data_IF_400033061837
#
_entry.id   IF_400033061837
#
_cell.length_a   1.000
_cell.length_b   1.000
_cell.length_c   1.000
_cell.angle_alpha   90.00
_cell.angle_beta   90.00
_cell.angle_gamma   90.00
#
_symmetry.space_group_name_H-M   'P 1'
#
loop_
_entity.id
_entity.type
_entity.pdbx_description
1 polymer ?
#
# COMPACT_ATOMS: atom_id res chain seq x y z
N UNK A 1 3.44 13.59 7.10
CA UNK A 1 4.63 14.28 6.41
C UNK A 1 5.04 13.63 4.66
N UNK A 2 5.61 14.15 4.16
CA UNK A 2 6.07 13.43 2.98
C UNK A 2 7.59 13.17 2.86
N UNK A 3 7.89 11.81 2.08
CA UNK A 3 9.49 11.49 2.04
C UNK A 3 10.46 12.34 2.65
N UNK A 4 9.69 13.62 1.64
CA UNK A 4 11.68 15.07 1.88
C UNK A 4 11.23 15.34 3.22
N UNK A 5 10.29 15.79 3.78
CA UNK A 5 9.87 16.13 5.05
C UNK A 5 10.38 14.79 6.12
N UNK A 6 9.96 14.16 6.06
CA UNK A 6 10.41 13.09 7.18
C UNK A 6 12.50 12.82 6.79
N UNK A 7 13.23 12.78 5.34
CA UNK A 7 14.54 12.86 5.31
C UNK A 7 15.19 13.95 5.76
N UNK A 8 14.32 14.90 5.89
CA UNK A 8 14.72 16.43 6.21
C UNK A 8 14.94 16.18 8.08
N UNK A 9 13.37 16.05 8.62
CA UNK A 9 13.75 16.02 9.96
C UNK A 9 14.31 15.08 10.73
N UNK A 10 14.83 13.42 10.09
CA UNK A 10 15.74 12.78 10.51
C UNK A 10 17.18 12.96 10.31
N UNK A 11 17.69 14.05 9.72
CA UNK A 11 18.87 14.63 9.17
C UNK A 11 18.82 15.57 10.78
N UNK A 12 17.79 16.50 10.85
CA UNK A 12 17.57 17.36 11.81
C UNK A 12 17.78 16.75 13.15
N UNK A 13 17.62 15.37 12.97
CA UNK A 13 17.39 14.89 14.41
C UNK A 13 18.40 14.36 14.75
N UNK A 14 19.33 13.84 14.02
CA UNK A 14 20.75 13.14 14.04
C UNK A 14 21.31 14.31 14.50
N UNK A 15 21.50 15.10 13.24
CA UNK A 15 22.59 16.33 13.75
C UNK A 15 22.47 16.90 15.09
N UNK A 16 21.29 17.13 16.05
CA UNK A 16 20.94 17.69 16.93
C UNK A 16 21.80 16.55 18.30
N UNK A 17 21.79 15.55 18.11
CA UNK A 17 21.73 14.65 18.93
C UNK A 17 23.26 14.22 19.02
N UNK A 18 24.06 14.44 17.92
CA UNK A 18 25.59 14.32 17.62
C UNK A 18 26.26 15.66 18.16
N UNK A 19 25.20 16.62 18.37
CA UNK A 19 25.69 17.57 19.35
C UNK A 19 25.95 17.31 20.82
N UNK A 20 25.17 16.36 21.12
CA UNK A 20 25.06 16.37 22.31
C UNK A 20 25.92 15.09 22.87
N UNK A 21 26.56 14.26 22.20
CA UNK A 21 27.12 13.27 21.99
C UNK A 21 28.96 13.71 21.93
N UNK A 22 28.95 14.37 21.08
CA UNK A 22 30.03 15.35 21.24
C UNK A 22 30.57 16.27 22.67
N UNK A 23 29.77 16.27 22.98
CA UNK A 23 29.95 16.63 24.43
C UNK A 23 30.09 16.14 25.55
N UNK A 24 30.09 14.56 25.88
CA UNK A 24 29.44 13.71 26.50
C UNK A 24 28.22 13.91 27.32
N UNK A 25 27.33 14.76 26.70
CA UNK A 25 26.02 14.86 27.69
C UNK A 25 25.05 13.64 26.96
N UNK A 26 24.24 12.92 27.59
CA UNK A 26 23.42 11.71 26.60
C UNK A 26 23.67 10.67 27.24
N UNK A 27 23.22 9.73 26.54
CA UNK A 27 23.83 7.82 26.77
C UNK A 27 24.57 8.15 26.01
N UNK A 28 25.41 6.48 26.32
CA UNK A 28 26.41 5.65 25.65
C UNK A 28 25.78 5.24 24.21
N UNK A 29 25.75 5.59 23.32
CA UNK A 29 24.92 5.29 22.18
C UNK A 29 25.37 3.72 21.55
N UNK A 30 26.28 3.30 22.28
CA UNK A 30 26.43 1.70 22.69
C UNK A 30 25.29 1.09 23.01
N UNK A 31 24.63 1.88 24.24
CA UNK A 31 23.47 1.14 24.95
C UNK A 31 22.39 0.78 24.25
N UNK A 32 22.40 1.68 23.04
CA UNK A 32 21.02 1.46 21.96
C UNK A 32 21.66 1.02 20.79
N UNK A 33 22.25 0.12 21.25
CA UNK A 33 23.18 -0.81 19.93
C UNK A 33 23.86 -0.05 18.45
N UNK A 34 23.91 1.17 18.80
CA UNK A 34 24.29 2.35 17.74
C UNK A 34 25.71 2.43 18.02
N UNK A 35 26.23 3.12 16.59
CA UNK A 35 27.81 4.05 16.36
C UNK A 35 27.24 4.66 15.47
N UNK A 36 28.28 5.93 15.19
CA UNK A 36 28.41 6.93 14.42
C UNK A 36 27.63 6.28 12.96
N UNK A 37 28.36 5.27 12.31
CA UNK A 37 27.38 5.01 11.40
C UNK A 37 26.05 4.64 11.28
N UNK A 38 25.65 3.85 12.39
CA UNK A 38 24.14 3.23 12.52
C UNK A 38 23.11 4.83 13.00
N UNK A 39 23.80 5.80 14.05
CA UNK A 39 22.99 6.53 14.50
C UNK A 39 22.77 7.16 12.52
N UNK A 40 23.21 7.23 11.73
CA UNK A 40 22.79 8.16 10.31
C UNK A 40 22.22 7.12 9.47
N UNK A 41 21.61 6.15 9.74
CA UNK A 41 21.30 5.17 9.20
C UNK A 41 19.47 5.33 9.82
N UNK A 42 18.67 5.40 8.89
CA UNK A 42 17.51 6.00 9.03
C UNK A 42 16.32 4.20 9.32
N UNK A 43 16.89 3.39 9.18
CA UNK A 43 16.23 1.96 9.92
C UNK A 43 16.38 1.71 11.12
N UNK A 44 17.45 2.29 12.27
CA UNK A 44 17.81 2.53 13.29
C UNK A 44 16.56 3.05 14.07
N UNK A 45 16.05 4.30 13.18
CA UNK A 45 14.66 5.40 13.69
C UNK A 45 14.35 4.71 15.14
N UNK A 46 13.51 3.75 14.99
CA UNK A 46 13.15 3.27 16.53
C UNK A 46 14.43 3.50 17.99
N UNK A 47 15.29 2.88 17.67
CA UNK A 47 16.91 3.11 18.72
C UNK A 47 17.21 4.49 18.70
N UNK A 48 17.07 5.33 17.40
CA UNK A 48 17.22 6.65 17.67
C UNK A 48 16.29 7.48 18.05
N UNK A 49 15.01 7.23 18.46
CA UNK A 49 14.33 7.95 19.04
C UNK A 49 14.28 7.71 20.58
N UNK A 50 14.15 6.17 20.68
CA UNK A 50 14.87 5.75 22.55
C UNK A 50 15.72 6.87 22.64
N UNK A 51 16.66 6.83 22.06
CA UNK A 51 18.35 7.39 22.13
C UNK A 51 18.09 8.54 22.57
N UNK A 52 17.13 9.24 21.57
CA UNK A 52 16.74 11.27 21.56
C UNK A 52 15.68 11.31 22.76
N UNK A 53 15.45 10.28 23.31
CA UNK A 53 13.90 10.95 24.99
C UNK A 53 14.82 10.66 25.71
N UNK A 54 15.99 9.94 26.09
CA UNK A 54 17.29 9.53 26.55
C UNK A 54 17.71 10.94 27.23
N UNK A 55 18.39 11.10 25.91
CA UNK A 55 18.93 12.84 25.80
C UNK A 55 18.26 14.07 26.05
N UNK A 56 16.60 14.40 25.70
CA UNK A 56 15.91 15.03 26.46
C UNK A 56 15.87 15.17 27.87
N UNK A 57 15.49 13.44 28.24
CA UNK A 57 15.49 13.75 29.83
C UNK A 57 16.18 13.49 30.50
N UNK A 58 17.98 13.73 30.00
CA UNK A 58 19.42 13.98 31.00
C UNK A 58 19.36 15.74 31.04
N UNK A 59 19.02 16.32 29.68
CA UNK A 59 18.78 18.18 29.61
C UNK A 59 18.20 18.35 30.45
N UNK A 60 16.84 17.64 30.52
CA UNK A 60 15.87 18.85 31.62
C UNK A 60 16.13 18.07 33.21
N UNK A 61 16.77 16.72 33.49
CA UNK A 61 17.41 16.85 34.96
C UNK A 61 18.49 17.29 35.05
N UNK A 62 19.51 17.74 34.58
CA UNK A 62 20.82 17.94 34.69
C UNK A 62 21.03 20.14 33.97
N UNK A 63 20.49 20.65 33.24
CA UNK A 63 19.92 21.89 33.20
C UNK A 63 18.85 22.28 33.01
N UNK A 64 17.98 21.57 32.89
CA UNK A 64 16.61 22.62 33.09
C UNK A 64 16.28 23.69 34.37
N UNK A 65 17.46 23.19 35.07
CA UNK A 65 17.40 24.68 36.38
C UNK A 65 18.36 25.65 36.11
N UNK A 66 18.94 25.57 35.23
CA UNK A 66 20.76 26.69 35.12
C UNK A 66 20.13 27.25 33.60
N UNK A 67 19.39 28.42 34.49
CA UNK A 67 19.24 29.65 33.24
C UNK A 67 20.41 30.48 32.91
N UNK A 68 21.90 29.87 32.31
CA UNK A 68 22.61 30.61 32.08
C UNK A 68 23.04 30.57 30.16
N UNK A 69 24.14 31.10 29.72
CA UNK A 69 24.33 31.07 28.66
C UNK A 69 24.35 29.31 28.02
N UNK A 70 24.99 28.64 28.52
CA UNK A 70 24.98 26.88 28.21
C UNK A 70 24.05 26.35 28.60
N UNK A 71 22.95 26.44 29.65
CA UNK A 71 22.36 25.94 29.44
C UNK A 71 20.82 26.50 28.76
N UNK A 72 20.57 27.81 28.44
CA UNK A 72 20.03 27.91 27.06
C UNK A 72 20.18 26.95 25.73
N UNK A 73 21.75 27.35 25.51
CA UNK A 73 22.08 26.27 24.68
C UNK A 73 21.35 24.72 24.40
N UNK A 74 21.63 24.27 25.42
CA UNK A 74 20.91 22.57 25.52
C UNK A 74 19.79 22.78 25.59
N UNK A 75 18.92 23.35 26.12
CA UNK A 75 17.32 23.45 26.84
C UNK A 75 16.95 23.65 24.40
N UNK A 76 17.21 25.08 24.00
CA UNK A 76 17.07 25.02 22.37
C UNK A 76 17.13 23.90 21.55
N UNK A 77 18.85 23.37 21.81
CA UNK A 77 18.69 21.63 21.78
C UNK A 77 18.01 21.01 21.43
N UNK A 78 17.44 20.83 22.51
CA UNK A 78 16.94 19.42 23.22
C UNK A 78 14.93 19.90 22.49
N UNK A 79 14.81 20.85 23.02
CA UNK A 79 13.49 21.43 22.18
C UNK A 79 13.31 20.66 20.26
N UNK A 80 14.45 21.19 20.06
CA UNK A 80 14.39 20.93 18.25
C UNK A 80 14.97 19.25 18.58
N UNK A 81 15.38 18.21 19.22
CA UNK A 81 15.00 16.86 19.33
C UNK A 81 13.99 16.47 19.60
N UNK A 82 12.67 17.03 20.58
CA UNK A 82 11.67 16.72 21.02
C UNK A 82 10.43 17.39 19.80
N UNK A 83 11.02 18.28 18.51
CA UNK A 83 9.92 18.83 17.35
C UNK A 83 9.85 17.46 16.95
N UNK A 84 11.43 16.79 16.46
CA UNK A 84 11.71 15.99 15.38
C UNK A 84 11.14 14.40 15.92
N UNK A 85 11.17 14.40 17.23
CA UNK A 85 10.93 12.94 17.80
C UNK A 85 9.19 12.83 17.99
N UNK A 86 8.48 14.23 17.78
CA UNK A 86 6.93 14.15 17.97
C UNK A 86 6.48 13.46 16.71
N UNK A 87 7.10 14.24 15.47
CA UNK A 87 7.04 14.46 13.84
C UNK A 87 7.17 13.01 13.69
N UNK A 88 8.45 12.65 13.87
CA UNK A 88 9.26 10.76 13.51
C UNK A 88 8.39 9.64 14.52
N UNK A 89 8.41 9.86 15.72
CA UNK A 89 7.50 9.30 16.60
C UNK A 89 6.48 8.10 15.47
N UNK A 90 5.71 8.47 15.29
CA UNK A 90 4.55 7.41 14.08
C UNK A 90 4.98 6.48 13.50
N UNK A 91 6.19 7.24 12.82
CA UNK A 91 7.19 6.03 12.03
C UNK A 91 7.75 5.03 12.43
N UNK A 92 8.35 5.31 13.41
CA UNK A 92 9.16 5.14 14.12
C UNK A 92 8.64 3.96 14.95
N UNK A 93 7.02 3.53 15.52
CA UNK A 93 6.07 2.64 16.21
C UNK A 93 6.19 1.75 15.05
N UNK A 94 5.44 2.43 13.92
CA UNK A 94 5.31 1.51 12.84
C UNK A 94 6.41 0.34 12.32
N UNK A 95 7.61 1.05 12.36
CA UNK A 95 8.65 0.17 11.64
C UNK A 95 8.87 -0.58 13.16
N UNK A 96 8.44 -0.75 14.46
CA UNK A 96 8.29 -1.55 15.47
C UNK A 96 7.55 -2.71 15.05
N UNK A 97 6.51 -1.62 14.74
CA UNK A 97 5.30 -2.98 14.86
C UNK A 97 5.70 -4.20 13.91
N UNK A 98 6.00 -3.63 12.20
CA UNK A 98 6.13 -4.07 10.89
C UNK A 98 7.39 -4.56 11.08
N UNK A 99 8.35 -5.43 11.37
CA UNK A 99 9.52 -5.96 11.65
C UNK A 99 9.96 -6.59 10.67
N UNK A 100 8.96 -7.08 9.53
CA UNK A 100 9.09 -7.30 8.12
C UNK A 100 9.49 -6.30 6.96
N UNK A 101 9.17 -5.40 7.12
CA UNK A 101 8.96 -4.22 5.95
C UNK A 101 9.66 -3.23 5.69
N UNK A 102 10.90 -2.64 4.47
CA UNK A 102 11.83 -1.82 4.80
C UNK A 102 11.38 -0.61 4.79
N UNK A 103 12.32 0.03 5.37
CA UNK A 103 11.73 1.79 5.25
C UNK A 103 11.62 2.37 4.24
N UNK A 104 11.92 1.87 3.32
CA UNK A 104 11.52 2.74 1.82
C UNK A 104 9.74 1.87 1.86
N UNK A 105 9.32 0.65 2.19
CA UNK A 105 8.19 0.39 2.21
C UNK A 105 6.99 1.51 2.89
N UNK A 106 7.97 1.44 4.43
CA UNK A 106 6.93 2.27 5.10
C UNK A 106 6.61 3.88 4.78
N UNK A 107 7.69 4.38 4.28
CA UNK A 107 7.92 5.92 3.36
C UNK A 107 6.77 5.49 2.43
N UNK A 108 6.90 4.32 1.68
CA UNK A 108 5.80 4.49 0.60
C UNK A 108 4.36 4.65 0.88
N UNK A 109 3.89 3.77 2.03
CA UNK A 109 2.68 4.39 3.34
C UNK A 109 2.43 5.51 3.32
N UNK A 110 3.25 6.69 3.45
CA UNK A 110 3.07 7.62 4.39
C UNK A 110 3.50 8.87 3.40
N UNK A 111 4.16 8.77 1.85
CA UNK A 111 3.89 9.33 0.68
C UNK A 111 2.77 9.34 0.42
N UNK A 112 2.19 10.65 0.35
CA UNK A 112 0.81 10.62 -0.78
C UNK A 112 1.38 10.80 -1.82
N UNK A 113 1.44 9.65 -2.80
CA UNK A 113 1.50 9.63 -4.54
C UNK A 113 1.64 10.50 -5.11
N UNK A 114 2.63 11.57 -5.79
CA UNK A 114 2.28 13.31 -5.96
C UNK A 114 0.95 12.53 -7.10
N UNK A 115 -0.15 12.93 -6.78
CA UNK A 115 -1.34 12.47 -7.73
C UNK A 115 -1.30 13.99 -8.51
N UNK A 116 -0.59 15.04 -8.25
CA UNK A 116 -0.83 15.41 -9.07
C UNK A 116 0.54 16.60 -9.64
N UNK A 117 0.68 16.40 -11.29
CA UNK A 117 1.87 17.33 -11.48
C UNK A 117 2.18 18.37 -11.51
N UNK A 118 3.74 18.87 -11.36
CA UNK A 118 4.50 19.76 -11.12
C UNK A 118 3.77 20.93 -11.44
N UNK A 119 4.28 22.10 -10.42
CA UNK A 119 3.80 23.21 -10.80
C UNK A 119 1.91 23.67 -10.85
N UNK A 120 1.60 22.18 -9.94
CA UNK A 120 -0.12 22.72 -9.59
C UNK A 120 0.26 22.74 -8.67
N UNK A 121 -0.56 23.91 -7.66
CA UNK A 121 -1.22 23.86 -6.92
C UNK A 121 -2.07 23.33 -5.82
N UNK A 122 -1.61 22.13 -5.16
CA UNK A 122 -2.16 20.97 -4.28
C UNK A 122 -3.57 21.53 -3.82
N UNK A 123 -3.32 22.69 -2.67
CA UNK A 123 -4.27 23.46 -2.13
C UNK A 123 -5.74 23.95 -2.60
N UNK A 124 -5.63 23.67 -3.85
CA UNK A 124 -7.09 24.37 -4.83
C UNK A 124 -7.48 22.74 -5.13
N UNK A 125 -7.71 21.68 -5.23
CA UNK A 125 -7.69 20.93 -5.62
C UNK A 125 -7.96 19.37 -4.03
N UNK A 126 -7.52 20.27 -2.97
CA UNK A 126 -7.83 19.60 -2.04
C UNK A 126 -9.18 18.18 -2.02
N UNK A 127 -10.05 18.81 -2.09
CA UNK A 127 -11.69 17.92 -1.86
C UNK A 127 -11.60 17.04 -3.10
N UNK A 128 -11.31 17.66 -4.03
CA UNK A 128 -10.86 16.19 -4.92
C UNK A 128 -9.91 15.30 -4.90
N UNK A 129 -8.88 15.50 -4.12
CA UNK A 129 -7.91 14.49 -3.62
C UNK A 129 -7.99 13.60 -2.34
N UNK A 130 -9.76 14.67 -1.88
CA UNK A 130 -9.87 13.66 -0.32
C UNK A 130 -11.03 12.68 -0.66
N UNK A 131 -11.49 13.17 -2.03
CA UNK A 131 -12.58 12.01 -2.79
C UNK A 131 -11.56 10.65 -3.33
N UNK A 132 -10.22 10.57 -3.81
CA UNK A 132 -10.22 10.03 -4.42
C UNK A 132 -9.75 8.92 -3.09
N UNK A 133 -9.35 8.47 -2.04
CA UNK A 133 -9.09 7.69 -0.72
C UNK A 133 -9.76 6.73 -1.06
N UNK A 134 -11.28 6.79 -1.07
CA UNK A 134 -12.00 5.47 -1.42
C UNK A 134 -11.87 4.32 -2.99
N UNK A 135 -12.22 5.35 -3.46
CA UNK A 135 -12.05 4.71 -5.34
C UNK A 135 -10.71 4.24 -5.66
N UNK A 136 -10.01 4.48 -5.00
CA UNK A 136 -8.19 4.01 -4.71
C UNK A 136 -8.41 2.55 -4.28
N UNK A 137 -8.53 2.53 -3.03
CA UNK A 137 -8.63 1.67 -2.27
C UNK A 137 -9.53 0.30 -2.56
N UNK A 138 -10.72 1.23 -3.51
CA UNK A 138 -11.71 0.22 -3.89
C UNK A 138 -10.51 -0.76 -5.15
N UNK A 139 -10.26 0.14 -6.11
CA UNK A 139 -9.42 -0.60 -6.90
C UNK A 139 -8.23 -1.50 -6.88
N UNK A 140 -7.48 -1.35 -5.75
CA UNK A 140 -6.72 -2.19 -5.66
C UNK A 140 -7.12 -3.53 -4.86
N UNK A 141 -8.12 -3.18 -4.35
CA UNK A 141 -8.89 -4.69 -3.52
C UNK A 141 -9.43 -5.28 -5.11
N UNK A 142 -10.22 -4.82 -5.90
CA UNK A 142 -10.73 -5.40 -6.96
C UNK A 142 -9.56 -5.72 -8.20
N UNK A 143 -9.03 -4.96 -8.47
CA UNK A 143 -7.38 -5.59 -9.22
C UNK A 143 -6.88 -6.78 -8.31
N UNK A 144 -7.00 -7.13 -7.45
CA UNK A 144 -5.89 -8.11 -6.87
C UNK A 144 -7.08 -9.13 -6.80
N UNK A 145 -7.94 -9.04 -6.54
CA UNK A 145 -9.86 -10.16 -6.33
C UNK A 145 -9.64 -10.76 -7.88
N UNK A 146 -9.65 -9.94 -9.15
CA UNK A 146 -10.08 -10.32 -10.13
C UNK A 146 -8.90 -10.85 -11.04
N UNK A 147 -7.53 -10.54 -10.41
CA UNK A 147 -6.32 -11.41 -10.86
C UNK A 147 -6.29 -12.75 -10.28
N UNK A 148 -6.74 -12.84 -8.89
CA UNK A 148 -7.08 -14.05 -8.31
C UNK A 148 -7.97 -15.01 -8.89
N UNK A 149 -8.82 -14.44 -9.28
CA UNK A 149 -10.19 -15.14 -10.16
C UNK A 149 -9.42 -15.68 -11.22
N UNK A 150 -9.17 -14.55 -12.23
CA UNK A 150 -7.87 -15.28 -13.25
C UNK A 150 -6.86 -16.46 -12.90
N UNK A 151 -6.88 -16.50 -12.24
CA UNK A 151 -5.38 -17.87 -11.67
C UNK A 151 -5.91 -18.98 -11.76
N UNK A 152 -6.85 -18.46 -10.30
CA UNK A 152 -7.93 -19.78 -10.18
C UNK A 152 -8.54 -20.33 -11.65
N UNK A 153 -8.73 -19.62 -12.76
CA UNK A 153 -9.62 -20.65 -13.68
C UNK A 153 -8.79 -20.84 -14.46
N UNK A 154 -6.99 -20.15 -14.64
CA UNK A 154 -6.17 -21.03 -15.27
C UNK A 154 -5.67 -22.28 -14.90
N UNK A 155 -5.91 -22.23 -13.43
CA UNK A 155 -5.58 -23.53 -12.38
C UNK A 155 -6.15 -25.02 -12.64
N UNK A 156 -7.45 -24.42 -13.02
CA UNK A 156 -8.88 -25.46 -13.23
C UNK A 156 -9.25 -25.66 -14.56
N UNK A 157 -8.57 -24.90 -15.57
CA UNK A 157 -8.27 -25.35 -17.06
C UNK A 157 -7.49 -26.06 -17.52
N UNK A 158 -6.35 -25.72 -16.53
CA UNK A 158 -5.18 -27.02 -16.98
C UNK A 158 -5.38 -28.11 -16.21
N UNK A 159 -6.13 -28.17 -14.76
CA UNK A 159 -6.28 -29.45 -14.23
C UNK A 159 -7.45 -30.46 -15.18
N UNK A 160 -7.97 -29.62 -16.24
CA UNK A 160 -8.91 -30.53 -16.91
C UNK A 160 -8.28 -30.43 -17.83
N UNK A 161 -7.26 -30.28 -18.35
CA UNK A 161 -6.16 -30.21 -19.86
C UNK A 161 -6.68 -29.19 -20.85
N UNK A 162 -7.66 -28.09 -20.52
CA UNK A 162 -7.81 -27.15 -21.54
C UNK A 162 -6.77 -26.20 -21.22
N UNK A 163 -6.06 -25.89 -22.41
CA UNK A 163 -4.84 -24.96 -22.09
C UNK A 163 -5.28 -23.30 -22.46
N UNK A 164 -6.41 -23.14 -22.79
CA UNK A 164 -6.97 -21.84 -23.41
C UNK A 164 -9.03 -21.20 -22.83
N UNK A 165 -9.28 -20.71 -22.48
CA UNK A 165 -10.47 -19.66 -22.61
C UNK A 165 -11.03 -20.24 -23.78
N UNK A 166 -10.41 -19.98 -25.00
CA UNK A 166 -10.81 -19.94 -26.51
C UNK A 166 -11.59 -21.33 -26.71
N UNK A 167 -10.55 -22.40 -26.28
CA UNK A 167 -11.31 -24.13 -26.43
C UNK A 167 -12.51 -24.02 -25.97
N UNK A 168 -12.39 -23.22 -25.58
CA UNK A 168 -14.16 -23.55 -24.44
C UNK A 168 -15.13 -23.76 -25.41
N UNK A 169 -15.47 -23.20 -27.02
CA UNK A 169 -16.68 -23.33 -27.38
C UNK A 169 -17.04 -22.41 -27.10
N UNK A 170 -16.76 -21.35 -25.81
CA UNK A 170 -18.29 -20.06 -25.90
C UNK A 170 -18.22 -19.13 -26.96
N UNK A 171 -18.75 -19.15 -27.82
CA UNK A 171 -18.58 -18.09 -29.25
C UNK A 171 -18.51 -16.70 -28.76
N UNK A 172 -19.21 -15.91 -27.63
CA UNK A 172 -19.29 -14.65 -27.04
C UNK A 172 -17.87 -14.32 -26.61
N UNK A 173 -16.90 -15.28 -25.81
CA UNK A 173 -15.61 -14.98 -25.53
C UNK A 173 -14.69 -15.14 -26.19
N UNK A 174 -14.94 -16.08 -27.56
CA UNK A 174 -13.85 -16.58 -28.50
C UNK A 174 -13.96 -15.08 -29.59
N UNK A 175 -15.02 -14.54 -29.62
CA UNK A 175 -15.02 -13.01 -30.55
C UNK A 175 -14.64 -12.06 -29.75
N UNK A 176 -14.46 -12.03 -28.73
CA UNK A 176 -13.92 -10.78 -27.76
C UNK A 176 -12.66 -11.18 -26.98
N UNK A 177 -11.81 -12.40 -27.72
CA UNK A 177 -10.95 -12.61 -27.37
C UNK A 177 -9.47 -12.13 -28.68
N UNK A 178 -10.54 -12.52 -29.31
CA UNK A 178 -10.00 -12.32 -30.78
C UNK A 178 -9.61 -11.19 -31.27
N UNK A 179 -10.78 -10.30 -30.63
CA UNK A 179 -11.31 -8.83 -31.09
C UNK A 179 -9.78 -7.78 -30.68
N UNK A 180 -9.77 -7.97 -29.02
CA UNK A 180 -9.25 -7.58 -28.00
C UNK A 180 -8.17 -7.95 -28.24
N UNK A 181 -7.58 -9.26 -28.98
CA UNK A 181 -6.08 -9.52 -29.11
C UNK A 181 -5.55 -8.50 -30.20
N UNK A 182 -6.50 -8.49 -31.60
CA UNK A 182 -6.27 -8.05 -32.81
C UNK A 182 -5.89 -6.46 -32.08
N UNK A 183 -6.61 -5.57 -31.59
CA UNK A 183 -6.82 -4.41 -31.50
C UNK A 183 -5.48 -4.07 -30.56
N UNK A 184 -5.08 -5.12 -29.58
CA UNK A 184 -3.88 -4.88 -28.97
C UNK A 184 -2.76 -5.12 -29.65
N UNK A 185 -2.75 -5.59 -31.02
CA UNK A 185 -1.54 -5.81 -31.71
C UNK A 185 -1.53 -4.42 -32.66
N UNK A 186 -2.66 -3.77 -32.76
CA UNK A 186 -2.39 -2.29 -33.30
C UNK A 186 -1.75 -1.07 -32.43
N UNK A 187 -2.16 -1.21 -31.28
CA UNK A 187 -1.72 -0.65 -30.17
C UNK A 187 -0.12 -0.63 -29.79
N UNK A 188 1.13 -0.89 -30.34
CA UNK A 188 2.01 -1.26 -30.42
C UNK A 188 3.33 0.14 -29.50
N UNK A 189 2.53 0.81 -28.84
CA UNK A 189 2.92 1.69 -27.60
C UNK A 189 2.71 0.91 -26.19
N UNK A 190 1.66 0.22 -26.16
CA UNK A 190 1.51 -0.44 -25.05
C UNK A 190 1.85 -1.72 -24.29
N UNK A 191 2.64 -2.07 -23.57
CA UNK A 191 2.52 -3.83 -23.33
C UNK A 191 1.69 -4.16 -23.71
N UNK A 192 2.01 -5.95 -24.27
CA UNK A 192 1.41 -7.15 -24.25
C UNK A 192 0.51 -7.53 -23.12
N UNK A 193 -0.56 -8.05 -23.00
CA UNK A 193 -1.23 -8.27 -21.31
C UNK A 193 -1.20 -9.77 -21.33
N UNK A 194 0.03 -10.14 -21.89
CA UNK A 194 0.48 -11.66 -21.48
C UNK A 194 0.25 -13.15 -22.22
N UNK A 195 0.46 -14.04 -21.42
CA UNK A 195 0.32 -15.58 -21.56
C UNK A 195 -0.32 -15.95 -21.72
N UNK A 196 -1.96 -15.93 -21.54
CA UNK A 196 -3.42 -16.51 -21.18
C UNK A 196 -4.19 -15.77 -21.68
N UNK A 197 -5.35 -16.18 -23.14
CA UNK A 197 -5.96 -15.21 -22.95
C UNK A 197 -7.28 -15.03 -22.17
N UNK A 198 -7.55 -15.45 -20.82
CA UNK A 198 -8.20 -15.26 -19.87
C UNK A 198 -7.62 -13.75 -19.56
N UNK A 199 -6.29 -12.48 -19.64
CA UNK A 199 -6.30 -11.45 -19.83
C UNK A 199 -6.73 -10.34 -20.66
N UNK A 200 -7.61 -11.09 -21.96
CA UNK A 200 -8.48 -10.07 -22.55
C UNK A 200 -9.44 -9.99 -22.12
N UNK A 201 -10.30 -10.76 -21.23
CA UNK A 201 -11.63 -10.79 -20.78
C UNK A 201 -11.69 -9.74 -19.60
N UNK A 202 -12.70 -9.58 -18.86
CA UNK A 202 -13.25 -8.21 -17.76
C UNK A 202 -14.02 -9.96 -16.60
N UNK A 203 -14.17 -8.89 -15.79
CA UNK A 203 -14.68 -10.01 -14.64
C UNK A 203 -16.28 -10.19 -14.96
N UNK A 204 -16.74 -9.29 -16.28
CA UNK A 204 -18.19 -10.02 -16.24
C UNK A 204 -17.65 -11.22 -17.13
N UNK A 205 -16.96 -11.32 -17.72
CA UNK A 205 -16.68 -12.53 -19.01
C UNK A 205 -15.83 -13.55 -17.97
N UNK A 206 -14.92 -12.84 -17.51
CA UNK A 206 -14.54 -14.22 -15.67
C UNK A 206 -15.74 -15.35 -15.26
N UNK A 207 -16.82 -14.27 -14.98
CA UNK A 207 -17.99 -14.87 -14.60
C UNK A 207 -18.18 -15.80 -15.67
N UNK A 208 -18.85 -15.24 -16.63
CA UNK A 208 -19.41 -16.47 -17.80
C UNK A 208 -18.28 -17.93 -18.01
N UNK A 209 -17.32 -17.25 -17.81
CA UNK A 209 -16.66 -18.42 -17.64
C UNK A 209 -17.33 -20.07 -16.64
N UNK A 210 -17.01 -19.19 -15.55
CA UNK A 210 -17.15 -20.05 -14.33
C UNK A 210 -18.48 -20.87 -14.47
N UNK A 211 -19.73 -20.05 -15.04
CA UNK A 211 -20.84 -20.42 -15.18
C UNK A 211 -20.88 -21.47 -16.40
N UNK A 212 -20.64 -21.01 -17.51
CA UNK A 212 -21.25 -22.01 -18.97
C UNK A 212 -20.07 -23.42 -18.60
N UNK A 213 -18.90 -23.55 -17.82
CA UNK A 213 -18.07 -24.64 -17.38
C UNK A 213 -17.99 -25.17 -15.61
N UNK A 214 -19.51 -24.74 -15.17
CA UNK A 214 -20.01 -25.09 -13.87
C UNK A 214 -19.01 -26.36 -13.27
N UNK A 215 -19.39 -27.42 -14.31
CA UNK A 215 -19.05 -28.83 -13.63
C UNK A 215 -17.58 -28.66 -13.50
N UNK A 216 -16.47 -27.83 -13.99
CA UNK A 216 -15.25 -27.86 -13.26
C UNK A 216 -14.87 -26.81 -12.11
N UNK A 217 -15.83 -26.34 -11.59
CA UNK A 217 -15.85 -25.52 -11.04
C UNK A 217 -16.70 -25.15 -9.02
N UNK A 218 -17.55 -26.76 -9.14
CA UNK A 218 -18.65 -26.94 -8.15
C UNK A 218 -17.48 -27.92 -7.05
N UNK A 219 -16.40 -28.15 -7.44
CA UNK A 219 -15.35 -28.95 -6.32
C UNK A 219 -15.10 -27.89 -5.28
N UNK A 220 -14.93 -26.65 -6.04
CA UNK A 220 -14.16 -25.66 -5.42
C UNK A 220 -14.82 -23.85 -4.86
N UNK A 221 -16.24 -24.47 -5.64
CA UNK A 221 -17.25 -23.20 -5.16
C UNK A 221 -18.32 -24.39 -4.35
N UNK A 222 -18.84 -23.28 -3.49
CA UNK A 222 -20.26 -23.31 -2.77
C UNK A 222 -21.42 -23.98 -3.76
N UNK A 223 -21.33 -22.76 -4.84
CA UNK A 223 -22.85 -22.59 -5.05
C UNK A 223 -22.70 -22.07 -6.48
N UNK A 224 -23.35 -22.07 -7.40
CA UNK A 224 -23.37 -21.45 -8.99
C UNK A 224 -23.74 -19.90 -8.75
N UNK A 225 -25.09 -20.21 -8.22
CA UNK A 225 -25.85 -18.45 -8.13
C UNK A 225 -25.41 -17.75 -7.05
N UNK A 226 -24.42 -18.41 -5.85
CA UNK A 226 -23.93 -17.65 -5.02
C UNK A 226 -22.76 -17.07 -5.60
N UNK A 227 -21.65 -17.61 -6.49
CA UNK A 227 -21.02 -16.88 -7.33
C UNK A 227 -21.02 -15.83 -8.43
N UNK A 228 -22.13 -15.90 -9.06
CA UNK A 228 -22.75 -15.56 -9.87
C UNK A 228 -23.04 -13.63 -9.26
N UNK A 229 -23.62 -14.11 -7.72
CA UNK A 229 -24.69 -12.64 -7.72
C UNK A 229 -23.27 -11.82 -6.77
N UNK A 230 -22.08 -12.69 -6.59
CA UNK A 230 -21.20 -11.88 -5.89
C UNK A 230 -20.11 -10.81 -6.71
N UNK A 231 -19.92 -11.83 -8.01
CA UNK A 231 -19.00 -11.10 -9.15
C UNK A 231 -20.01 -10.30 -9.97
N UNK A 232 -21.29 -10.31 -9.90
CA UNK A 232 -22.37 -9.06 -10.37
C UNK A 232 -22.23 -8.02 -9.60
N UNK A 233 -22.83 -8.47 -7.86
CA UNK A 233 -22.20 -7.04 -7.03
C UNK A 233 -21.01 -6.49 -7.46
N UNK A 234 -20.05 -7.30 -7.42
CA UNK A 234 -18.57 -7.01 -7.56
C UNK A 234 -18.08 -6.07 -8.90
N UNK A 235 -18.78 -6.47 -10.28
CA UNK A 235 -18.71 -5.79 -11.35
C UNK A 235 -19.17 -4.23 -11.06
N UNK A 236 -20.33 -4.09 -10.58
CA UNK A 236 -21.01 -3.02 -10.39
C UNK A 236 -20.27 -2.19 -10.12
N UNK A 237 -19.91 -2.10 -8.88
CA UNK A 237 -18.79 -1.48 -8.11
C UNK A 237 -17.38 -1.06 -9.27
N UNK A 238 -17.21 -2.11 -9.56
CA UNK A 238 -15.70 -1.88 -10.47
C UNK A 238 -15.95 -0.84 -11.43
N UNK A 239 -17.03 -0.96 -11.81
CA UNK A 239 -17.46 -0.36 -13.21
C UNK A 239 -17.08 1.27 -12.40
N UNK A 240 -18.20 1.59 -11.53
CA UNK A 240 -18.40 2.70 -10.95
C UNK A 240 -16.52 3.38 -10.45
N UNK A 241 -16.20 2.44 -9.92
CA UNK A 241 -14.48 3.06 -9.49
C UNK A 241 -13.40 3.59 -10.88
N UNK A 242 -13.49 2.34 -12.37
CA UNK A 242 -12.85 2.11 -13.26
C UNK A 242 -13.91 3.53 -14.28
N UNK A 243 -14.56 4.22 -14.03
CA UNK A 243 -15.05 5.03 -14.41
C UNK A 243 -15.17 6.59 -13.48
N UNK A 244 -14.05 6.30 -12.84
CA UNK A 244 -13.51 7.16 -11.91
C UNK A 244 -14.95 8.19 -11.73
N UNK A 245 -15.93 7.48 -10.67
CA UNK A 245 -17.13 8.20 -10.19
C UNK A 245 -16.71 8.51 -8.71
N UNK A 246 -16.64 10.02 -8.24
CA UNK A 246 -16.28 10.49 -7.15
C UNK A 246 -17.58 10.18 -6.07
N UNK A 247 -18.77 10.10 -6.26
CA UNK A 247 -19.35 9.61 -4.98
C UNK A 247 -19.62 8.13 -4.65
N UNK A 248 -18.51 7.39 -4.29
CA UNK A 248 -18.20 6.36 -3.53
C UNK A 248 -18.20 6.22 -1.94
N UNK A 249 -18.81 5.62 -1.39
CA UNK A 249 -18.45 5.94 0.34
C UNK A 249 -17.96 4.50 0.77
N UNK A 250 -18.13 4.60 2.22
CA UNK A 250 -17.43 3.88 3.24
C UNK A 250 -17.98 2.41 2.51
N UNK A 251 -19.68 2.79 2.51
CA UNK A 251 -20.40 1.65 2.43
C UNK A 251 -20.11 0.61 1.29
N UNK A 252 -19.94 1.66 0.20
CA UNK A 252 -19.53 0.24 -0.83
C UNK A 252 -17.99 0.10 -0.82
N UNK A 253 -17.34 0.31 -0.40
CA UNK A 253 -15.55 0.28 0.20
C UNK A 253 -15.87 -1.16 1.03
N UNK A 254 -16.59 -1.02 2.20
CA UNK A 254 -16.65 -2.04 2.90
C UNK A 254 -18.04 -3.53 1.71
N UNK A 255 -18.25 -3.55 1.08
CA UNK A 255 -19.10 -4.00 0.12
C UNK A 255 -17.87 -4.84 -0.78
N UNK A 256 -16.99 -3.93 -1.51
CA UNK A 256 -15.89 -4.59 -2.12
C UNK A 256 -15.31 -5.50 -1.43
N UNK A 257 -14.53 -5.07 0.22
CA UNK A 257 -13.87 -6.13 0.64
C UNK A 257 -14.62 -7.38 1.23
N UNK A 258 -16.34 -7.11 1.44
CA UNK A 258 -16.74 -8.28 1.74
C UNK A 258 -16.95 -9.64 0.52
N UNK A 259 -16.87 -8.59 -0.66
CA UNK A 259 -17.22 -9.71 -1.67
C UNK A 259 -15.92 -9.92 -2.24
N UNK A 260 -14.96 -9.31 -2.17
CA UNK A 260 -13.61 -10.06 -2.45
C UNK A 260 -12.88 -10.84 -0.89
N UNK A 261 -13.12 -11.13 0.19
CA UNK A 261 -12.41 -11.39 0.86
C UNK A 261 -13.33 -12.77 0.67
N UNK A 262 -15.03 -13.09 0.77
CA UNK A 262 -15.75 -13.98 0.46
C UNK A 262 -15.06 -14.88 -0.72
N UNK A 263 -15.03 -14.33 -1.96
CA UNK A 263 -14.69 -15.20 -3.40
C UNK A 263 -13.13 -15.76 -2.74
N UNK A 264 -12.23 -14.80 -2.25
CA UNK A 264 -10.78 -14.95 -1.98
C UNK A 264 -10.94 -16.51 -1.17
N UNK A 265 -12.12 -16.72 -0.50
CA UNK A 265 -12.03 -17.41 0.89
C UNK A 265 -12.64 -18.89 0.26
N UNK A 266 -13.29 -18.90 -0.86
CA UNK A 266 -13.35 -19.89 -1.11
C UNK A 266 -12.61 -20.99 -1.89
N UNK A 267 -11.80 -19.41 -3.16
CA UNK A 267 -10.19 -20.04 -4.21
C UNK A 267 -9.59 -20.35 -3.45
N UNK A 268 -9.53 -19.78 -2.27
CA UNK A 268 -7.82 -20.48 -1.18
C UNK A 268 -8.18 -20.64 0.55
N UNK A 269 -8.66 -21.69 0.25
CA UNK A 269 -9.05 -22.00 1.86
C UNK A 269 -7.99 -21.96 2.89
N UNK A 270 -7.08 -21.51 2.64
CA UNK A 270 -5.71 -21.56 3.33
C UNK A 270 -5.88 -20.11 4.48
N UNK A 271 -6.78 -19.03 3.72
CA UNK A 271 -6.76 -17.88 4.07
C UNK A 271 -7.98 -17.62 5.16
#
# INVERSE_FOLDING_TARGET
>A
MNEFQVKRAFVTLVREIETFLDKNIGSDIKLYDLDNKSLKNMKNLPMIIELAKDVIDQVRSNWGPQWNDYGWFYWDHAKKIEEQVESLGPISEKMSEESELDFDEILLKFSPVKILPDGINYSKYQDIIEDLKIPDRMFQLIFVCENIIRTFIIKILKNNGISSVNSLGINSLTRKIISRSQEEKLKRYLPIRGGHDVYYLDLSELKNIIINQWAFFKTSLPDQTWIQARIDSLYSLRNRVAHNSGALTSDELQSVETYCREIIKQIDPSI
#
